data_IF_534849166528
#
_entry.id   IF_534849166528
#
_cell.length_a   1.000
_cell.length_b   1.000
_cell.length_c   1.000
_cell.angle_alpha   90.00
_cell.angle_beta   90.00
_cell.angle_gamma   90.00
#
_symmetry.space_group_name_H-M   'P 1'
#
loop_
_entity.id
_entity.type
_entity.pdbx_description
1 polymer ?
2 non-polymer ?
3 water ?
#
# COMPACT_ATOMS: atom_id res chain seq x y z
N UNK A 2 11.29 23.17 2.20
CA UNK A 2 9.90 23.63 2.51
C UNK A 2 8.84 22.77 1.82
N UNK A 3 9.11 22.37 0.58
CA UNK A 3 8.20 21.52 -0.17
C UNK A 3 8.05 20.14 0.50
N UNK A 4 6.83 19.61 0.50
CA UNK A 4 6.56 18.26 1.02
C UNK A 4 7.20 17.20 0.10
N UNK A 5 7.96 16.28 0.69
CA UNK A 5 8.65 15.25 -0.08
C UNK A 5 8.38 13.80 0.35
N UNK A 6 8.17 12.92 -0.62
CA UNK A 6 8.05 11.48 -0.38
C UNK A 6 9.19 10.72 -1.04
N UNK A 7 9.96 9.98 -0.24
CA UNK A 7 10.95 9.05 -0.78
C UNK A 7 10.25 7.72 -1.05
N UNK A 8 10.27 7.33 -2.33
CA UNK A 8 9.30 6.36 -2.84
C UNK A 8 9.97 5.31 -3.72
N UNK A 9 9.58 4.05 -3.53
CA UNK A 9 10.02 2.97 -4.43
C UNK A 9 8.76 2.38 -5.07
N UNK A 10 8.51 2.69 -6.37
CA UNK A 10 7.24 2.32 -6.99
C UNK A 10 6.91 0.82 -6.91
N UNK A 11 7.91 -0.02 -6.76
CA UNK A 11 7.69 -1.46 -6.67
C UNK A 11 7.01 -1.88 -5.36
N UNK A 12 7.26 -1.12 -4.30
CA UNK A 12 6.82 -1.48 -2.96
C UNK A 12 5.36 -1.14 -2.73
N UNK A 13 4.59 -2.14 -2.33
CA UNK A 13 3.19 -1.91 -1.94
C UNK A 13 3.00 -0.79 -0.92
N UNK A 14 3.67 -0.88 0.25
CA UNK A 14 3.53 0.16 1.29
C UNK A 14 3.93 1.54 0.76
N UNK A 15 4.99 1.62 -0.03
CA UNK A 15 5.38 2.90 -0.64
C UNK A 15 4.26 3.41 -1.55
N UNK A 16 3.67 2.50 -2.33
CA UNK A 16 2.55 2.88 -3.21
C UNK A 16 1.32 3.32 -2.43
N UNK A 17 1.09 2.70 -1.26
CA UNK A 17 -0.04 3.06 -0.39
C UNK A 17 0.07 4.48 0.17
N UNK A 18 1.29 4.87 0.53
CA UNK A 18 1.56 6.24 0.99
C UNK A 18 1.31 7.26 -0.12
N UNK A 19 1.79 6.96 -1.34
CA UNK A 19 1.58 7.89 -2.47
C UNK A 19 0.10 7.98 -2.86
N UNK A 20 -0.57 6.83 -2.89
CA UNK A 20 -2.01 6.82 -3.17
C UNK A 20 -2.79 7.70 -2.20
N UNK A 21 -2.39 7.72 -0.93
CA UNK A 21 -3.03 8.59 0.06
C UNK A 21 -2.79 10.06 -0.28
N UNK A 22 -1.56 10.40 -0.63
CA UNK A 22 -1.23 11.76 -1.08
C UNK A 22 -2.08 12.15 -2.30
N UNK A 23 -2.23 11.25 -3.27
CA UNK A 23 -3.08 11.50 -4.44
C UNK A 23 -4.54 11.71 -4.05
N UNK A 24 -5.03 10.88 -3.12
CA UNK A 24 -6.43 10.93 -2.72
C UNK A 24 -6.80 12.25 -2.03
N UNK A 25 -5.95 12.71 -1.12
CA UNK A 25 -6.22 13.96 -0.41
C UNK A 25 -5.85 15.18 -1.25
N UNK A 26 -5.12 14.94 -2.34
CA UNK A 26 -4.87 15.96 -3.34
C UNK A 26 -3.75 16.94 -3.02
N UNK A 27 -2.73 16.47 -2.30
CA UNK A 27 -1.61 17.33 -1.93
C UNK A 27 -0.50 17.26 -2.97
N UNK A 28 0.01 18.44 -3.40
CA UNK A 28 1.19 18.43 -4.25
C UNK A 28 2.40 17.93 -3.44
N UNK A 29 3.13 16.98 -4.00
CA UNK A 29 4.27 16.39 -3.30
C UNK A 29 5.41 16.13 -4.25
N UNK A 30 6.62 16.43 -3.79
CA UNK A 30 7.82 16.04 -4.50
C UNK A 30 8.04 14.55 -4.28
N UNK A 31 8.40 13.85 -5.34
CA UNK A 31 8.60 12.41 -5.26
C UNK A 31 10.03 12.12 -5.66
N UNK A 32 10.80 11.66 -4.68
CA UNK A 32 12.16 11.21 -4.93
C UNK A 32 12.15 9.69 -5.05
N UNK A 33 12.44 9.19 -6.25
CA UNK A 33 12.47 7.76 -6.50
C UNK A 33 13.72 7.15 -5.88
N UNK A 34 13.51 6.11 -5.08
CA UNK A 34 14.59 5.43 -4.37
C UNK A 34 14.57 3.98 -4.84
N UNK A 35 15.56 3.61 -5.65
CA UNK A 35 15.65 2.24 -6.16
C UNK A 35 16.30 1.34 -5.11
N UNK A 36 15.48 0.64 -4.34
CA UNK A 36 16.00 -0.28 -3.33
C UNK A 36 16.69 -1.52 -3.93
N UNK A 37 16.38 -1.84 -5.18
CA UNK A 37 17.09 -2.92 -5.88
C UNK A 37 18.58 -2.61 -6.14
N UNK A 38 18.95 -1.33 -6.16
CA UNK A 38 20.33 -0.92 -6.41
C UNK A 38 20.92 0.00 -5.32
N UNK A 39 21.32 -0.62 -4.20
CA UNK A 39 21.78 0.08 -3.00
C UNK A 39 23.05 0.94 -3.18
N UNK A 40 23.95 0.52 -4.08
CA UNK A 40 25.19 1.28 -4.30
C UNK A 40 24.93 2.57 -5.08
N UNK A 41 23.77 2.63 -5.73
CA UNK A 41 23.30 3.81 -6.48
C UNK A 41 22.47 4.77 -5.60
N UNK A 42 22.20 4.37 -4.36
CA UNK A 42 21.37 5.15 -3.42
C UNK A 42 21.94 6.55 -3.19
N UNK A 43 21.08 7.57 -3.23
CA UNK A 43 21.51 8.96 -3.11
C UNK A 43 21.71 9.44 -1.68
N UNK A 44 22.62 10.41 -1.51
CA UNK A 44 22.98 11.00 -0.22
C UNK A 44 21.79 11.64 0.50
N UNK A 45 20.92 12.29 -0.29
CA UNK A 45 19.72 12.95 0.24
C UNK A 45 18.79 12.00 1.01
N UNK A 46 18.80 10.73 0.63
CA UNK A 46 18.01 9.69 1.29
C UNK A 46 18.72 9.07 2.49
N UNK A 47 19.97 8.63 2.28
CA UNK A 47 20.78 7.96 3.30
C UNK A 47 21.02 8.83 4.54
N UNK A 48 20.92 10.15 4.35
CA UNK A 48 21.15 11.15 5.41
C UNK A 48 20.11 11.16 6.54
N UNK A 49 18.83 11.20 6.18
CA UNK A 49 17.78 11.62 7.11
C UNK A 49 17.17 10.57 8.05
N UNK A 50 17.26 9.28 7.69
CA UNK A 50 16.60 8.21 8.45
C UNK A 50 17.60 7.15 8.95
N UNK A 51 17.44 6.72 10.23
CA UNK A 51 18.19 5.59 10.82
C UNK A 51 18.66 4.52 9.82
N UNK A 52 17.75 3.82 9.16
CA UNK A 52 18.13 2.96 8.03
C UNK A 52 17.29 3.22 6.76
N UNK A 53 17.57 2.47 5.70
CA UNK A 53 16.90 2.63 4.40
C UNK A 53 15.39 2.31 4.46
N UNK A 54 14.60 3.15 5.12
CA UNK A 54 13.16 2.93 5.18
C UNK A 54 12.41 3.65 4.06
N UNK A 55 11.65 2.87 3.29
CA UNK A 55 10.78 3.41 2.24
C UNK A 55 9.35 2.86 2.45
N UNK A 56 8.33 3.73 2.38
CA UNK A 56 8.35 5.17 2.11
C UNK A 56 8.80 5.98 3.31
N UNK A 57 9.41 7.13 3.03
CA UNK A 57 9.76 8.11 4.05
C UNK A 57 9.23 9.46 3.58
N UNK A 58 8.51 10.14 4.47
CA UNK A 58 8.02 11.47 4.22
C UNK A 58 8.95 12.48 4.89
N UNK A 59 9.35 13.51 4.14
CA UNK A 59 10.02 14.68 4.72
C UNK A 59 9.09 15.90 4.58
N UNK A 60 8.40 16.23 5.67
CA UNK A 60 7.54 17.39 5.71
C UNK A 60 8.26 18.51 6.45
N UNK A 61 9.03 19.31 5.70
CA UNK A 61 9.71 20.49 6.25
C UNK A 61 10.62 20.08 7.42
N UNK A 62 11.40 19.03 7.19
CA UNK A 62 12.31 18.43 8.19
C UNK A 62 11.72 17.52 9.29
N UNK A 63 10.40 17.46 9.40
CA UNK A 63 9.74 16.37 10.13
C UNK A 63 9.79 15.13 9.24
N UNK A 64 10.59 14.16 9.65
CA UNK A 64 10.83 12.95 8.88
C UNK A 64 9.99 11.82 9.48
N UNK A 65 9.19 11.18 8.63
CA UNK A 65 8.27 10.16 9.07
C UNK A 65 8.33 8.96 8.14
N UNK A 66 8.49 7.77 8.70
CA UNK A 66 8.32 6.57 7.90
C UNK A 66 7.08 5.81 8.38
N UNK A 67 6.87 4.63 7.77
CA UNK A 67 5.69 3.80 7.95
C UNK A 67 4.52 4.35 7.14
N UNK A 68 4.22 3.63 6.05
CA UNK A 68 3.24 4.08 5.07
C UNK A 68 1.89 4.49 5.68
N UNK A 69 1.38 3.72 6.64
CA UNK A 69 0.05 4.05 7.17
C UNK A 69 0.05 5.22 8.16
N UNK A 70 1.13 5.39 8.91
CA UNK A 70 1.36 6.60 9.70
C UNK A 70 1.42 7.85 8.80
N UNK A 71 2.13 7.74 7.68
CA UNK A 71 2.17 8.81 6.67
C UNK A 71 0.77 9.15 6.17
N UNK A 72 0.02 8.12 5.76
CA UNK A 72 -1.34 8.32 5.27
C UNK A 72 -2.24 9.08 6.27
N UNK A 73 -2.20 8.69 7.54
CA UNK A 73 -3.00 9.35 8.58
C UNK A 73 -2.51 10.78 8.85
N UNK A 74 -1.20 10.96 8.83
CA UNK A 74 -0.60 12.27 9.06
C UNK A 74 -0.97 13.25 7.93
N UNK A 75 -0.79 12.81 6.69
CA UNK A 75 -1.19 13.59 5.51
C UNK A 75 -2.68 13.93 5.50
N UNK A 76 -3.53 12.95 5.83
CA UNK A 76 -4.96 13.18 5.83
C UNK A 76 -5.39 14.25 6.85
N UNK A 77 -4.87 14.16 8.08
CA UNK A 77 -5.18 15.14 9.13
C UNK A 77 -4.50 16.51 8.87
N UNK A 78 -3.26 16.51 8.39
CA UNK A 78 -2.52 17.76 8.21
C UNK A 78 -3.00 18.55 6.97
N UNK A 79 -3.26 17.85 5.85
CA UNK A 79 -3.52 18.52 4.58
C UNK A 79 -4.90 18.23 3.96
N UNK A 80 -5.66 17.32 4.55
CA UNK A 80 -7.01 17.00 4.06
C UNK A 80 -7.93 18.21 4.05
N UNK A 81 -8.67 18.39 2.94
CA UNK A 81 -9.53 19.55 2.77
C UNK A 81 -10.94 19.30 3.32
N UNK A 82 -11.22 18.04 3.63
CA UNK A 82 -12.45 17.62 4.32
C UNK A 82 -12.09 16.42 5.21
N UNK A 83 -13.14 15.71 5.63
CA UNK A 83 -13.09 14.63 6.59
C UNK A 83 -13.15 13.26 5.91
N UNK A 84 -13.74 13.21 4.73
CA UNK A 84 -14.04 11.94 4.04
C UNK A 84 -12.97 10.87 4.19
N UNK A 85 -11.72 11.24 3.91
CA UNK A 85 -10.62 10.29 3.74
C UNK A 85 -10.14 9.66 5.05
N UNK A 86 -10.29 10.40 6.15
CA UNK A 86 -9.91 9.90 7.48
C UNK A 86 -10.82 10.61 8.49
N UNK A 87 -12.03 10.07 8.71
CA UNK A 87 -13.03 10.81 9.52
C UNK A 87 -12.58 11.09 10.95
N UNK A 88 -12.94 12.28 11.43
CA UNK A 88 -12.54 12.71 12.77
C UNK A 88 -13.39 12.05 13.86
N UNK A 89 -14.63 11.68 13.54
CA UNK A 89 -15.48 10.90 14.48
C UNK A 89 -14.68 9.69 14.97
N UNK A 90 -14.65 9.49 16.29
CA UNK A 90 -13.74 8.50 16.89
C UNK A 90 -14.06 7.07 16.52
N UNK A 91 -15.34 6.75 16.41
CA UNK A 91 -15.76 5.42 16.02
C UNK A 91 -15.53 5.13 14.52
N UNK A 92 -15.84 6.09 13.66
CA UNK A 92 -15.51 5.99 12.23
C UNK A 92 -13.98 5.94 12.02
N UNK A 93 -13.24 6.76 12.75
CA UNK A 93 -11.77 6.73 12.71
C UNK A 93 -11.23 5.36 13.18
N UNK A 94 -11.81 4.81 14.24
CA UNK A 94 -11.40 3.51 14.76
C UNK A 94 -11.55 2.39 13.73
N UNK A 95 -12.61 2.45 12.93
CA UNK A 95 -12.81 1.47 11.88
C UNK A 95 -11.76 1.60 10.79
N UNK A 96 -11.45 2.83 10.37
CA UNK A 96 -10.37 3.02 9.39
C UNK A 96 -9.03 2.54 9.97
N UNK A 97 -8.74 2.88 11.23
CA UNK A 97 -7.48 2.45 11.87
C UNK A 97 -7.41 0.93 11.90
N UNK A 98 -8.55 0.34 12.22
CA UNK A 98 -8.71 -1.12 12.28
C UNK A 98 -8.35 -1.75 10.93
N UNK A 99 -8.91 -1.23 9.83
CA UNK A 99 -8.58 -1.77 8.50
C UNK A 99 -7.10 -1.54 8.15
N UNK A 100 -6.55 -0.40 8.59
CA UNK A 100 -5.12 -0.12 8.38
C UNK A 100 -4.26 -1.12 9.11
N UNK A 101 -4.58 -1.41 10.36
CA UNK A 101 -3.83 -2.43 11.11
C UNK A 101 -4.03 -3.81 10.52
N UNK A 102 -5.23 -4.10 10.02
CA UNK A 102 -5.45 -5.32 9.24
C UNK A 102 -4.52 -5.40 8.01
N UNK A 103 -4.39 -4.29 7.27
CA UNK A 103 -3.45 -4.24 6.15
C UNK A 103 -2.00 -4.56 6.62
N UNK A 104 -1.59 -3.93 7.72
CA UNK A 104 -0.21 -4.00 8.18
C UNK A 104 0.13 -5.31 8.88
N UNK A 105 -0.81 -5.88 9.62
CA UNK A 105 -0.56 -7.07 10.45
C UNK A 105 -0.96 -8.40 9.80
N UNK A 106 -1.86 -8.36 8.82
CA UNK A 106 -2.37 -9.60 8.21
C UNK A 106 -2.15 -9.63 6.70
N UNK A 107 -2.66 -8.61 6.01
CA UNK A 107 -2.68 -8.65 4.55
C UNK A 107 -1.29 -8.55 3.94
N UNK A 108 -0.61 -7.43 4.14
CA UNK A 108 0.65 -7.27 3.45
C UNK A 108 1.72 -8.21 4.00
N UNK A 109 1.61 -8.54 5.28
CA UNK A 109 2.48 -9.51 5.93
C UNK A 109 2.46 -10.87 5.20
N UNK A 110 1.28 -11.31 4.80
CA UNK A 110 1.11 -12.61 4.16
C UNK A 110 1.46 -12.59 2.66
N UNK A 111 1.26 -11.44 2.02
CA UNK A 111 1.77 -11.23 0.66
C UNK A 111 3.30 -11.27 0.68
N UNK A 112 3.88 -10.55 1.62
CA UNK A 112 5.33 -10.52 1.77
C UNK A 112 5.93 -11.91 2.09
N UNK A 113 5.26 -12.68 2.95
CA UNK A 113 5.69 -14.05 3.29
C UNK A 113 5.84 -14.92 2.05
N UNK A 114 4.98 -14.69 1.06
CA UNK A 114 5.07 -15.37 -0.23
C UNK A 114 6.14 -14.76 -1.15
N UNK A 115 6.10 -13.44 -1.32
CA UNK A 115 6.89 -12.78 -2.37
C UNK A 115 8.36 -12.51 -2.04
N UNK A 116 8.65 -12.15 -0.79
CA UNK A 116 10.02 -11.82 -0.39
C UNK A 116 11.02 -12.98 -0.60
N UNK A 117 10.66 -14.21 -0.19
CA UNK A 117 11.62 -15.28 -0.39
C UNK A 117 11.81 -15.64 -1.86
N UNK A 118 10.77 -15.40 -2.68
CA UNK A 118 10.83 -15.65 -4.12
C UNK A 118 11.72 -14.60 -4.81
N UNK A 119 11.61 -13.35 -4.37
CA UNK A 119 12.41 -12.27 -4.95
C UNK A 119 13.88 -12.36 -4.56
N UNK A 120 14.14 -12.69 -3.31
CA UNK A 120 15.47 -12.49 -2.73
C UNK A 120 16.15 -13.74 -2.16
N UNK A 121 15.38 -14.75 -1.78
CA UNK A 121 15.93 -15.86 -1.00
C UNK A 121 15.99 -17.19 -1.75
N UNK A 122 15.81 -17.13 -3.07
CA UNK A 122 15.93 -18.33 -3.90
C UNK A 122 14.71 -19.23 -3.95
N UNK A 123 13.58 -18.76 -3.41
CA UNK A 123 12.35 -19.55 -3.45
C UNK A 123 11.76 -19.50 -4.86
N UNK A 124 11.26 -20.64 -5.34
CA UNK A 124 10.79 -20.76 -6.73
C UNK A 124 9.32 -21.16 -6.86
N UNK A 125 8.65 -21.35 -5.73
CA UNK A 125 7.23 -21.71 -5.75
C UNK A 125 6.44 -21.04 -4.63
N UNK A 126 5.13 -21.00 -4.78
CA UNK A 126 4.26 -20.51 -3.73
C UNK A 126 3.87 -21.70 -2.84
N UNK A 127 4.34 -21.68 -1.59
CA UNK A 127 4.05 -22.77 -0.64
C UNK A 127 2.55 -22.83 -0.35
N UNK A 128 2.02 -24.05 -0.30
CA UNK A 128 0.60 -24.26 -0.05
C UNK A 128 0.14 -23.63 1.27
N UNK A 129 0.92 -23.83 2.34
CA UNK A 129 0.64 -23.24 3.65
C UNK A 129 0.51 -21.71 3.60
N UNK A 130 1.42 -21.07 2.86
CA UNK A 130 1.41 -19.62 2.69
C UNK A 130 0.20 -19.14 1.89
N UNK A 131 -0.16 -19.92 0.87
CA UNK A 131 -1.32 -19.64 0.02
C UNK A 131 -2.59 -19.69 0.84
N UNK A 132 -2.74 -20.75 1.63
CA UNK A 132 -3.91 -20.89 2.50
C UNK A 132 -4.00 -19.76 3.51
N UNK A 133 -2.86 -19.38 4.06
CA UNK A 133 -2.78 -18.31 5.07
C UNK A 133 -3.27 -16.99 4.47
N UNK A 134 -2.76 -16.64 3.29
CA UNK A 134 -3.21 -15.44 2.61
C UNK A 134 -4.71 -15.51 2.26
N UNK A 135 -5.14 -16.64 1.73
CA UNK A 135 -6.56 -16.82 1.37
C UNK A 135 -7.51 -16.66 2.55
N UNK A 136 -7.10 -17.07 3.75
CA UNK A 136 -7.89 -16.84 4.95
C UNK A 136 -8.04 -15.33 5.26
N UNK A 137 -6.97 -14.59 5.04
CA UNK A 137 -7.01 -13.13 5.21
C UNK A 137 -7.83 -12.47 4.12
N UNK A 138 -7.71 -12.98 2.88
CA UNK A 138 -8.59 -12.48 1.80
C UNK A 138 -10.06 -12.69 2.09
N UNK A 139 -10.39 -13.82 2.72
CA UNK A 139 -11.78 -14.14 3.04
C UNK A 139 -12.38 -13.11 4.01
N UNK A 140 -11.58 -12.69 4.98
CA UNK A 140 -11.95 -11.63 5.92
C UNK A 140 -12.18 -10.32 5.20
N UNK A 141 -11.26 -9.96 4.30
CA UNK A 141 -11.41 -8.75 3.50
C UNK A 141 -12.70 -8.83 2.67
N UNK A 142 -12.94 -9.99 2.08
CA UNK A 142 -14.15 -10.20 1.29
C UNK A 142 -15.42 -9.93 2.11
N UNK A 143 -15.40 -10.30 3.39
CA UNK A 143 -16.49 -10.01 4.34
C UNK A 143 -16.63 -8.52 4.69
N UNK A 144 -15.51 -7.83 4.94
CA UNK A 144 -15.56 -6.37 5.14
C UNK A 144 -16.37 -5.72 4.03
N UNK A 145 -16.11 -6.17 2.81
CA UNK A 145 -16.70 -5.57 1.60
C UNK A 145 -18.11 -6.11 1.27
N UNK A 146 -18.65 -6.95 2.13
CA UNK A 146 -20.03 -7.43 2.01
C UNK A 146 -20.96 -6.39 2.63
N UNK A 147 -20.49 -5.74 3.70
CA UNK A 147 -21.27 -4.78 4.46
C UNK A 147 -21.32 -3.42 3.78
N UNK A 148 -20.15 -2.93 3.34
CA UNK A 148 -20.04 -1.60 2.74
C UNK A 148 -19.38 -1.67 1.35
N UNK A 149 -19.61 -0.63 0.53
CA UNK A 149 -19.03 -0.54 -0.81
C UNK A 149 -17.49 -0.52 -0.80
N UNK A 150 -16.92 0.25 0.12
CA UNK A 150 -15.47 0.37 0.30
C UNK A 150 -15.08 -0.34 1.62
N UNK A 151 -13.78 -0.44 1.92
CA UNK A 151 -13.34 -1.32 3.03
C UNK A 151 -13.83 -0.88 4.42
N UNK A 152 -14.00 0.42 4.62
CA UNK A 152 -14.25 0.93 5.98
C UNK A 152 -15.48 1.80 6.09
N UNK A 153 -16.21 1.96 4.97
CA UNK A 153 -17.35 2.86 4.90
C UNK A 153 -17.98 2.72 3.52
N UNK A 154 -19.09 3.43 3.31
CA UNK A 154 -19.68 3.46 1.98
C UNK A 154 -19.05 4.54 1.09
N UNK A 155 -18.04 5.22 1.61
CA UNK A 155 -17.17 6.11 0.83
C UNK A 155 -15.70 5.70 1.00
N UNK A 156 -14.83 6.04 0.02
CA UNK A 156 -13.44 5.59 0.11
C UNK A 156 -12.67 6.32 1.22
N UNK A 157 -11.70 5.64 1.82
CA UNK A 157 -10.90 6.24 2.89
C UNK A 157 -9.45 5.87 2.62
N UNK A 158 -8.53 6.37 3.44
CA UNK A 158 -7.14 5.93 3.35
C UNK A 158 -6.97 4.43 3.64
N UNK A 159 -7.95 3.80 4.27
CA UNK A 159 -7.91 2.32 4.42
C UNK A 159 -7.98 1.65 3.02
N UNK A 160 -8.76 2.24 2.11
CA UNK A 160 -8.81 1.72 0.74
C UNK A 160 -7.53 1.92 -0.05
N UNK A 161 -6.90 3.09 0.09
CA UNK A 161 -5.64 3.31 -0.62
C UNK A 161 -4.55 2.32 -0.19
N UNK A 162 -4.43 2.07 1.12
CA UNK A 162 -3.43 1.12 1.63
C UNK A 162 -3.73 -0.32 1.21
N UNK A 163 -4.98 -0.76 1.40
CA UNK A 163 -5.38 -2.12 1.07
C UNK A 163 -5.37 -2.35 -0.45
N UNK A 164 -5.71 -1.32 -1.22
CA UNK A 164 -5.55 -1.38 -2.67
C UNK A 164 -4.07 -1.56 -3.09
N UNK A 165 -3.17 -0.84 -2.45
CA UNK A 165 -1.73 -0.98 -2.74
C UNK A 165 -1.27 -2.43 -2.48
N UNK A 166 -1.74 -2.99 -1.37
CA UNK A 166 -1.43 -4.38 -1.03
C UNK A 166 -2.03 -5.38 -2.04
N UNK A 167 -3.35 -5.29 -2.24
CA UNK A 167 -4.08 -6.19 -3.14
C UNK A 167 -3.59 -6.13 -4.59
N UNK A 168 -3.30 -4.94 -5.08
CA UNK A 168 -2.78 -4.79 -6.45
C UNK A 168 -1.43 -5.51 -6.61
N UNK A 169 -0.64 -5.55 -5.54
CA UNK A 169 0.63 -6.25 -5.51
C UNK A 169 0.50 -7.77 -5.76
N UNK A 170 -0.36 -8.43 -4.98
CA UNK A 170 -0.52 -9.88 -5.14
C UNK A 170 -1.29 -10.21 -6.44
N UNK A 171 -2.28 -9.37 -6.78
CA UNK A 171 -3.02 -9.57 -8.02
C UNK A 171 -2.11 -9.48 -9.25
N UNK A 172 -1.08 -8.64 -9.20
CA UNK A 172 -0.12 -8.53 -10.32
C UNK A 172 0.82 -9.74 -10.39
N UNK A 173 1.07 -10.37 -9.24
CA UNK A 173 1.78 -11.65 -9.21
C UNK A 173 0.89 -12.73 -9.86
N UNK A 174 -0.41 -12.60 -9.69
CA UNK A 174 -1.36 -13.60 -10.17
C UNK A 174 -1.93 -14.33 -8.97
N UNK A 175 -3.16 -13.96 -8.61
CA UNK A 175 -3.85 -14.65 -7.53
C UNK A 175 -5.27 -14.86 -7.98
N UNK A 176 -5.80 -16.04 -7.68
CA UNK A 176 -7.18 -16.42 -7.98
C UNK A 176 -8.07 -15.93 -6.83
N UNK A 177 -8.85 -14.88 -7.08
CA UNK A 177 -9.81 -14.35 -6.12
C UNK A 177 -11.28 -14.61 -6.54
N UNK A 178 -11.48 -15.60 -7.42
CA UNK A 178 -12.85 -15.97 -7.86
C UNK A 178 -13.75 -16.32 -6.67
N UNK A 179 -13.17 -16.82 -5.60
CA UNK A 179 -13.90 -17.12 -4.37
C UNK A 179 -14.34 -15.86 -3.61
N UNK A 180 -13.87 -14.69 -4.05
CA UNK A 180 -14.16 -13.44 -3.32
C UNK A 180 -14.79 -12.37 -4.20
N UNK A 181 -16.10 -12.51 -4.51
CA UNK A 181 -16.74 -11.57 -5.43
C UNK A 181 -16.74 -10.12 -4.93
N UNK A 182 -16.74 -9.91 -3.61
CA UNK A 182 -16.72 -8.53 -3.06
C UNK A 182 -15.40 -7.80 -3.29
N UNK A 183 -14.29 -8.52 -3.19
CA UNK A 183 -12.97 -8.00 -3.57
C UNK A 183 -12.93 -7.69 -5.08
N UNK A 184 -13.48 -8.61 -5.89
CA UNK A 184 -13.55 -8.38 -7.34
C UNK A 184 -14.28 -7.08 -7.69
N UNK A 185 -15.40 -6.83 -7.01
CA UNK A 185 -16.16 -5.59 -7.20
C UNK A 185 -15.33 -4.37 -6.77
N UNK A 186 -14.75 -4.46 -5.58
CA UNK A 186 -14.04 -3.34 -4.99
C UNK A 186 -12.79 -2.97 -5.79
N UNK A 187 -12.10 -3.96 -6.32
CA UNK A 187 -10.85 -3.72 -7.05
C UNK A 187 -11.07 -2.96 -8.37
N UNK A 188 -12.23 -3.14 -8.98
CA UNK A 188 -12.66 -2.32 -10.13
C UNK A 188 -12.99 -0.90 -9.68
N UNK A 189 -13.64 -0.75 -8.54
CA UNK A 189 -13.88 0.59 -7.98
C UNK A 189 -12.59 1.31 -7.63
N UNK A 190 -11.57 0.56 -7.18
CA UNK A 190 -10.26 1.15 -6.88
C UNK A 190 -9.59 1.82 -8.10
N UNK A 191 -9.91 1.36 -9.31
CA UNK A 191 -9.39 2.00 -10.55
C UNK A 191 -9.85 3.46 -10.70
N UNK A 192 -10.92 3.83 -10.00
CA UNK A 192 -11.40 5.21 -9.99
C UNK A 192 -10.64 6.09 -9.02
N UNK A 193 -9.87 5.50 -8.11
CA UNK A 193 -9.13 6.28 -7.11
C UNK A 193 -8.07 7.16 -7.77
N UNK A 194 -7.85 8.38 -7.22
CA UNK A 194 -6.76 9.21 -7.77
C UNK A 194 -5.42 8.44 -7.71
N UNK A 195 -4.68 8.48 -8.81
CA UNK A 195 -3.37 7.83 -8.87
C UNK A 195 -3.38 6.31 -8.99
N UNK A 196 -4.51 5.75 -9.35
CA UNK A 196 -4.60 4.33 -9.53
C UNK A 196 -3.69 3.75 -10.62
N UNK A 197 -3.57 4.36 -11.79
CA UNK A 197 -2.67 3.88 -12.84
C UNK A 197 -1.25 3.90 -12.42
N UNK A 198 -0.87 4.93 -11.72
CA UNK A 198 0.45 5.08 -11.21
C UNK A 198 0.69 3.92 -10.25
N UNK A 199 -0.29 3.59 -9.44
CA UNK A 199 -0.15 2.41 -8.58
C UNK A 199 -0.06 1.12 -9.38
N UNK A 200 -0.94 0.96 -10.35
CA UNK A 200 -0.98 -0.25 -11.19
C UNK A 200 0.34 -0.52 -11.91
N UNK A 201 1.01 0.55 -12.34
CA UNK A 201 2.30 0.42 -13.02
C UNK A 201 3.38 -0.13 -12.10
N UNK A 202 3.45 0.40 -10.87
CA UNK A 202 4.41 -0.10 -9.88
C UNK A 202 4.10 -1.52 -9.44
N UNK A 203 2.82 -1.82 -9.25
CA UNK A 203 2.37 -3.18 -8.91
C UNK A 203 2.78 -4.18 -10.00
N UNK A 204 2.61 -3.79 -11.26
CA UNK A 204 3.02 -4.63 -12.38
C UNK A 204 4.52 -4.89 -12.38
N UNK A 205 5.33 -3.89 -12.04
CA UNK A 205 6.78 -4.12 -11.91
C UNK A 205 7.06 -5.12 -10.78
N UNK A 206 6.38 -4.95 -9.64
CA UNK A 206 6.50 -5.90 -8.52
C UNK A 206 6.09 -7.29 -8.99
N UNK A 207 4.93 -7.39 -9.61
CA UNK A 207 4.40 -8.66 -10.12
C UNK A 207 5.36 -9.36 -11.07
N UNK A 208 5.88 -8.60 -12.05
CA UNK A 208 6.83 -9.17 -13.01
C UNK A 208 8.08 -9.74 -12.35
N UNK A 209 8.64 -9.02 -11.38
CA UNK A 209 9.84 -9.48 -10.68
C UNK A 209 9.60 -10.77 -9.88
N UNK A 210 8.40 -10.90 -9.29
CA UNK A 210 8.05 -12.15 -8.61
C UNK A 210 7.89 -13.33 -9.60
N UNK A 211 7.07 -13.12 -10.64
CA UNK A 211 6.79 -14.15 -11.64
C UNK A 211 8.09 -14.68 -12.22
N UNK A 212 9.00 -13.75 -12.52
CA UNK A 212 10.26 -14.05 -13.17
C UNK A 212 11.00 -15.17 -12.43
N UNK A 213 10.85 -15.21 -11.10
CA UNK A 213 11.54 -16.23 -10.29
C UNK A 213 10.73 -17.50 -9.99
N UNK A 214 9.46 -17.51 -10.37
CA UNK A 214 8.62 -18.69 -10.18
C UNK A 214 8.82 -19.66 -11.34
N UNK A 215 9.19 -20.90 -11.02
CA UNK A 215 9.32 -21.97 -12.00
C UNK A 215 7.96 -22.63 -12.23
N UNK A 216 7.37 -22.40 -13.41
CA UNK A 216 6.06 -22.95 -13.75
C UNK A 216 6.19 -24.33 -14.39
#
# INVERSE_FOLDING_TARGET
MSSLKLYHFPVSGPSRGALLAARAIGIPIQIEIVNLFKKEQLQESFLKLNPQHCVPTLDDNNFVLWESRAIACYLADKYGKDDQWYPKDLQKRAVVNQRLYFDSASLYVKIRAICFPILFLGETEIKQSLKDDLNSTLSFLNQFLEKTKWVAADHPTIADTSIYASMSSILAVGWDISSFPNIQRWIKDCLLLPGAPENEDGARTFGDAVKKNIKQ
#
